data_IF_221847888746
#
_entry.id   IF_221847888746
#
_cell.length_a   1.000
_cell.length_b   1.000
_cell.length_c   1.000
_cell.angle_alpha   90.00
_cell.angle_beta   90.00
_cell.angle_gamma   90.00
#
_symmetry.space_group_name_H-M   'P 1'
#
loop_
_entity.id
_entity.type
_entity.pdbx_description
1 polymer ?
#
# COMPACT_ATOMS: atom_id res chain seq x y z
N UNK A 1 -12.04 -3.28 9.68
CA UNK A 1 -13.26 -2.04 9.34
C UNK A 1 -13.32 -1.62 10.86
N UNK A 2 -13.06 -0.95 11.64
CA UNK A 2 -12.76 0.00 12.80
C UNK A 2 -14.21 0.92 12.94
N UNK A 3 -14.94 0.68 13.95
CA UNK A 3 -15.74 2.00 14.62
C UNK A 3 -15.47 2.68 15.78
N UNK A 4 -15.23 3.86 15.25
CA UNK A 4 -14.60 5.09 16.27
C UNK A 4 -15.81 5.71 16.98
N UNK A 5 -15.97 6.07 17.98
CA UNK A 5 -17.10 7.62 18.72
C UNK A 5 -16.42 9.05 18.19
N UNK A 6 -17.09 9.75 17.95
CA UNK A 6 -16.91 11.16 17.63
C UNK A 6 -16.50 12.09 18.64
N UNK A 7 -17.17 11.84 19.75
CA UNK A 7 -17.07 12.89 20.71
C UNK A 7 -15.73 13.15 21.90
N UNK A 8 -14.84 12.01 21.64
CA UNK A 8 -13.86 12.39 22.42
C UNK A 8 -12.00 12.74 21.41
N UNK A 9 -12.25 12.54 20.43
CA UNK A 9 -11.21 13.16 19.55
C UNK A 9 -9.95 13.96 19.57
N UNK A 10 -9.42 13.73 20.80
CA UNK A 10 -8.18 13.50 20.58
C UNK A 10 -7.18 12.73 19.52
N UNK A 11 -7.27 12.95 17.81
CA UNK A 11 -6.93 12.67 17.10
C UNK A 11 -5.50 11.75 17.07
N UNK A 12 -5.30 10.72 17.56
CA UNK A 12 -4.77 9.44 17.23
C UNK A 12 -4.33 9.60 15.97
N UNK A 13 -2.86 9.34 15.17
CA UNK A 13 -2.83 9.28 13.87
C UNK A 13 -3.68 8.23 13.04
N UNK A 14 -4.23 8.44 11.65
CA UNK A 14 -5.01 7.80 11.20
C UNK A 14 -3.97 6.28 11.01
N UNK A 15 -2.49 6.10 11.16
CA UNK A 15 -2.34 5.34 10.88
C UNK A 15 -1.68 4.14 12.11
N UNK A 16 -2.70 5.08 13.43
CA UNK A 16 -2.29 4.43 15.01
C UNK A 16 -3.61 3.39 14.98
N UNK A 17 -4.64 3.87 14.13
CA UNK A 17 -6.22 3.53 14.34
C UNK A 17 -6.06 1.73 14.23
N UNK A 18 -7.09 1.63 14.41
CA UNK A 18 -7.28 0.09 13.90
C UNK A 18 -6.31 -0.86 14.56
N UNK A 19 -5.99 -0.29 15.79
CA UNK A 19 -5.00 -1.26 16.82
C UNK A 19 -3.79 -1.27 15.84
N UNK A 20 -3.37 -0.17 15.10
CA UNK A 20 -1.95 -0.49 14.15
C UNK A 20 -2.24 -1.36 12.85
N UNK A 21 -3.29 -1.66 12.76
CA UNK A 21 -3.81 -2.56 11.52
C UNK A 21 -3.07 -1.52 9.93
N UNK A 22 -3.30 -0.25 10.41
CA UNK A 22 -3.38 0.16 8.62
C UNK A 22 -1.66 1.00 8.93
N UNK A 23 -1.11 0.76 10.31
CA UNK A 23 0.61 1.03 10.01
C UNK A 23 1.12 -0.25 9.19
N UNK A 24 0.48 -1.31 9.41
CA UNK A 24 0.91 -3.13 9.44
C UNK A 24 0.73 -2.59 7.79
N UNK A 25 -0.47 -2.45 6.96
CA UNK A 25 -0.71 -2.08 5.58
C UNK A 25 0.45 -1.73 5.24
N UNK A 26 0.17 -0.33 5.41
CA UNK A 26 1.71 0.44 5.29
C UNK A 26 2.98 0.03 4.98
N UNK A 27 3.68 -0.35 6.04
CA UNK A 27 4.90 -1.04 6.27
C UNK A 27 5.01 -2.57 5.39
N UNK A 28 4.17 -3.30 5.19
CA UNK A 28 3.86 -4.03 4.00
C UNK A 28 3.99 -3.58 2.93
N UNK A 29 3.30 -2.97 2.32
CA UNK A 29 3.07 -2.36 1.55
C UNK A 29 4.15 -1.06 0.53
N UNK A 30 4.88 -1.24 1.47
CA UNK A 30 6.49 -0.33 1.55
C UNK A 30 7.50 -1.45 1.35
N UNK A 31 7.30 -2.66 1.99
CA UNK A 31 8.48 -3.67 1.88
C UNK A 31 8.18 -4.12 0.31
N UNK A 32 6.96 -4.19 -0.28
CA UNK A 32 6.42 -4.99 -1.42
C UNK A 32 7.49 -3.87 -2.94
N UNK A 33 7.24 -2.69 -2.38
CA UNK A 33 7.52 -1.18 -3.29
C UNK A 33 9.10 -1.54 -3.18
N UNK A 34 9.92 -1.72 -2.12
CA UNK A 34 11.68 -2.10 -2.04
C UNK A 34 11.57 -2.95 -2.41
N UNK A 35 10.88 -4.45 -2.28
CA UNK A 35 11.16 -5.67 -3.23
C UNK A 35 11.06 -5.43 -4.46
N UNK A 36 10.15 -4.40 -5.51
CA UNK A 36 10.49 -4.18 -6.20
C UNK A 36 11.37 -3.45 -7.01
N UNK A 37 11.54 -2.15 -6.51
CA UNK A 37 13.13 -1.64 -6.67
C UNK A 37 14.27 -2.26 -6.73
N UNK A 38 14.58 -3.00 -5.86
CA UNK A 38 16.11 -3.93 -6.02
C UNK A 38 15.56 -5.19 -7.02
N UNK A 39 14.89 -5.44 -7.63
CA UNK A 39 14.43 -6.41 -8.86
C UNK A 39 15.04 -5.95 -9.80
N UNK A 40 16.04 -6.62 -10.24
CA UNK A 40 17.17 -6.66 -11.37
C UNK A 40 15.94 -7.16 -12.66
N UNK A 41 15.09 -7.33 -13.01
CA UNK A 41 14.15 -8.04 -13.98
C UNK A 41 13.43 -6.13 -14.37
N UNK A 42 13.32 -5.57 -13.36
CA UNK A 42 12.85 -3.88 -13.47
C UNK A 42 13.45 -2.76 -13.65
N UNK A 43 12.98 -1.72 -14.28
CA UNK A 43 13.28 -0.70 -14.83
C UNK A 43 13.82 -0.15 -13.90
N UNK A 44 15.23 0.47 -13.08
CA UNK A 44 15.35 1.07 -11.93
C UNK A 44 14.93 2.43 -11.79
N UNK A 45 15.08 3.06 -12.77
CA UNK A 45 14.20 3.86 -13.11
C UNK A 45 12.68 4.30 -13.32
N UNK A 46 12.15 3.55 -13.23
CA UNK A 46 10.95 3.58 -13.32
C UNK A 46 9.92 4.15 -12.15
N UNK A 47 9.17 4.75 -12.13
CA UNK A 47 8.03 5.10 -11.37
C UNK A 47 7.29 3.76 -10.39
N UNK A 48 7.27 3.79 -8.99
CA UNK A 48 6.67 3.04 -8.09
C UNK A 48 5.88 3.51 -7.47
N UNK A 49 4.29 3.53 -6.94
CA UNK A 49 3.47 4.39 -6.45
C UNK A 49 2.54 3.28 -5.17
N UNK A 50 2.41 4.39 -4.20
CA UNK A 50 1.53 3.42 -2.68
C UNK A 50 0.38 4.31 -2.92
N UNK A 51 -0.87 4.04 -3.68
CA UNK A 51 -2.00 4.32 -2.85
C UNK A 51 -2.55 4.25 -1.78
N UNK A 52 -3.22 4.40 -1.39
CA UNK A 52 -3.83 4.34 0.38
C UNK A 52 -5.59 5.06 -0.15
N UNK A 53 -6.30 4.49 -0.51
CA UNK A 53 -7.40 5.01 -0.45
C UNK A 53 -8.61 4.49 1.30
N UNK A 54 -8.98 5.54 1.71
CA UNK A 54 -9.71 5.49 2.96
C UNK A 54 -10.99 6.16 2.72
N UNK A 55 -12.20 5.11 3.49
CA UNK A 55 -13.58 4.84 3.13
C UNK A 55 -14.45 5.25 4.62
N UNK A 56 -14.68 6.57 4.83
CA UNK A 56 -15.44 6.93 5.92
C UNK A 56 -17.17 7.13 5.69
N UNK A 57 -17.75 5.83 7.05
CA UNK A 57 -19.05 5.83 6.97
C UNK A 57 -19.50 5.98 8.15
N UNK A 58 -20.20 7.29 8.34
CA UNK A 58 -20.74 7.88 9.59
C UNK A 58 -22.04 6.67 9.84
N UNK A 59 -22.23 6.81 11.10
CA UNK A 59 -23.45 6.21 11.87
C UNK A 59 -24.54 7.47 11.60
N UNK A 60 -26.00 7.95 11.61
CA UNK A 60 -26.88 8.64 10.97
C UNK A 60 -27.16 9.41 12.75
N UNK A 61 -26.53 9.45 14.17
CA UNK A 61 -26.79 10.02 15.10
C UNK A 61 -24.94 10.42 15.17
N UNK A 62 -24.03 9.99 14.28
CA UNK A 62 -22.78 11.26 13.60
C UNK A 62 -21.74 10.67 15.11
N UNK A 63 -22.49 9.87 15.87
CA UNK A 63 -21.16 9.27 16.96
C UNK A 63 -20.35 8.43 17.00
N UNK A 64 -20.33 7.63 15.77
CA UNK A 64 -19.60 6.84 14.92
C UNK A 64 -19.28 6.86 13.98
N UNK A 65 -18.05 6.02 13.38
CA UNK A 65 -17.69 6.03 11.91
C UNK A 65 -16.98 5.00 12.21
N UNK A 66 -16.98 4.40 11.10
CA UNK A 66 -16.43 3.19 10.35
C UNK A 66 -15.43 3.37 9.00
N UNK A 67 -14.07 3.24 9.17
CA UNK A 67 -13.38 3.27 8.48
C UNK A 67 -12.58 2.24 7.88
N UNK A 68 -12.49 2.24 6.53
CA UNK A 68 -11.65 0.98 5.68
C UNK A 68 -10.49 1.76 4.93
N UNK A 69 -9.75 1.02 4.72
CA UNK A 69 -8.26 1.24 4.43
C UNK A 69 -8.32 0.25 2.92
N UNK A 70 -7.96 0.99 1.72
CA UNK A 70 -7.49 -0.14 0.45
C UNK A 70 -6.05 0.75 0.14
N UNK A 71 -5.24 -0.31 -0.41
CA UNK A 71 -3.85 -0.05 -0.65
C UNK A 71 -3.77 -0.47 -1.76
N UNK A 72 -3.19 -0.24 -2.64
CA UNK A 72 -3.33 -0.03 -4.39
C UNK A 72 -1.50 0.11 -4.62
N UNK A 73 -0.64 -0.38 -5.19
CA UNK A 73 0.57 -0.43 -5.70
C UNK A 73 0.66 0.14 -6.74
N UNK A 74 1.53 0.12 -7.65
CA UNK A 74 2.41 0.21 -9.31
C UNK A 74 3.63 0.28 -8.94
N UNK A 75 3.90 -0.68 -9.39
CA UNK A 75 5.13 -1.45 -9.62
C UNK A 75 6.31 -0.55 -10.82
N UNK A 76 7.47 -0.64 -11.35
CA UNK A 76 7.98 -0.35 -11.80
C UNK A 76 8.12 -0.92 -13.48
N UNK A 77 8.31 -0.52 -14.30
CA UNK A 77 8.27 -1.54 -15.85
C UNK A 77 9.25 -2.04 -16.07
N UNK A 78 8.67 -3.58 -16.26
CA UNK A 78 9.47 -4.47 -16.77
C UNK A 78 10.66 -4.48 -17.71
N UNK A 79 11.69 -5.11 -17.31
CA UNK A 79 12.67 -5.15 -18.35
C UNK A 79 12.03 -6.24 -19.63
N UNK A 80 12.55 -6.23 -20.76
CA UNK A 80 11.93 -6.93 -21.49
C UNK A 80 12.95 -8.41 -21.12
N UNK A 81 12.39 -9.53 -20.85
CA UNK A 81 12.97 -10.87 -20.59
C UNK A 81 14.31 -11.37 -21.46
N UNK A 82 15.00 -11.01 -21.83
CA UNK A 82 16.10 -11.77 -22.55
C UNK A 82 15.83 -12.96 -22.82
N UNK A 83 15.24 -13.24 -23.69
CA UNK A 83 16.33 -14.86 -24.53
C UNK A 83 16.87 -15.19 -24.44
N UNK A 84 17.98 -15.96 -23.63
CA UNK A 84 19.30 -16.72 -23.83
C UNK A 84 18.63 -17.58 -25.00
N UNK A 85 18.62 -16.97 -26.22
CA UNK A 85 18.82 -17.67 -27.85
C UNK A 85 19.86 -19.33 -27.20
N UNK A 86 19.67 -20.54 -27.41
CA UNK A 86 20.38 -21.66 -27.28
C UNK A 86 21.71 -21.69 -28.35
N UNK A 87 22.37 -20.39 -28.50
CA UNK A 87 23.45 -20.51 -29.60
C UNK A 87 24.53 -19.64 -29.21
N UNK A 88 24.42 -19.28 -27.76
CA UNK A 88 25.59 -18.91 -27.01
C UNK A 88 26.51 -20.11 -26.01
N UNK A 89 26.50 -21.19 -27.30
CA UNK A 89 27.02 -22.42 -27.09
C UNK A 89 27.84 -22.87 -28.10
N UNK A 90 29.45 -21.72 -28.69
CA UNK A 90 29.76 -22.22 -29.45
C UNK A 90 31.27 -22.19 -29.10
#
# INVERSE_FOLDING_TARGET
METLNIGSMHMKSILEMDRGAFMEIADYSMAKILDDIMNPNTQATSPRTLTMTWKFTPNEQRTKVEVECTPKLGFGKMLPLGTVSASDKM
#
